data_IF_004654187573
#
_entry.id   IF_004654187573
#
_cell.length_a   1.000
_cell.length_b   1.000
_cell.length_c   1.000
_cell.angle_alpha   90.00
_cell.angle_beta   90.00
_cell.angle_gamma   90.00
#
_symmetry.space_group_name_H-M   'P 1'
#
loop_
_entity.id
_entity.type
_entity.pdbx_description
1 polymer ?
#
# COMPACT_ATOMS: atom_id res chain seq x y z
N UNK A 1 -3.20 -0.88 4.03
CA UNK A 1 -2.35 -0.44 2.88
C UNK A 1 -2.66 -1.50 1.70
N UNK A 2 -2.32 -0.96 0.63
CA UNK A 2 -3.11 -1.88 -1.20
C UNK A 2 -3.31 -0.50 -1.74
N UNK A 3 -3.24 -0.80 -2.92
CA UNK A 3 -3.71 -0.17 -3.96
C UNK A 3 -5.40 0.01 -3.91
N UNK A 4 -6.01 0.92 -4.16
CA UNK A 4 -7.24 1.55 -4.11
C UNK A 4 -8.16 1.76 -5.43
N UNK A 5 -7.43 1.64 -6.71
CA UNK A 5 -7.95 2.41 -7.33
C UNK A 5 -7.13 1.08 -8.73
N UNK A 6 -8.24 1.08 -9.83
CA UNK A 6 -7.37 1.11 -11.18
C UNK A 6 -7.16 2.22 -11.92
N UNK A 7 -6.53 1.82 -13.16
CA UNK A 7 -5.98 3.23 -14.09
C UNK A 7 -6.82 3.26 -14.64
N UNK A 8 -6.47 4.80 -14.28
CA UNK A 8 -7.71 6.23 -14.74
C UNK A 8 -7.94 6.30 -16.09
N UNK A 9 -9.26 5.95 -16.16
CA UNK A 9 -10.13 6.08 -17.73
C UNK A 9 -10.02 7.88 -18.30
N UNK A 10 -9.80 7.96 -19.39
CA UNK A 10 -10.02 9.37 -19.91
C UNK A 10 -12.38 9.83 -19.68
N UNK A 11 -12.33 11.19 -19.69
CA UNK A 11 -13.40 11.26 -19.32
C UNK A 11 -14.64 10.77 -20.40
N UNK A 12 -14.20 10.78 -21.40
CA UNK A 12 -14.92 10.28 -22.80
C UNK A 12 -15.12 8.76 -23.32
N UNK A 13 -13.95 7.96 -22.58
CA UNK A 13 -13.73 6.55 -22.45
C UNK A 13 -14.76 5.90 -22.32
N UNK A 14 -16.13 5.49 -22.50
CA UNK A 14 -16.93 4.54 -22.63
C UNK A 14 -16.60 3.33 -21.71
N UNK A 15 -15.83 2.81 -22.96
CA UNK A 15 -14.94 1.37 -23.05
C UNK A 15 -14.68 0.97 -21.54
N UNK A 16 -13.20 1.91 -21.54
CA UNK A 16 -12.54 2.10 -19.99
C UNK A 16 -13.66 1.91 -19.03
N UNK A 17 -14.50 2.92 -19.04
CA UNK A 17 -15.12 3.10 -17.99
C UNK A 17 -15.82 1.87 -17.51
N UNK A 18 -16.61 1.28 -18.14
CA UNK A 18 -17.04 0.25 -18.56
C UNK A 18 -16.38 -1.15 -17.54
N UNK A 19 -15.33 -1.14 -18.28
CA UNK A 19 -14.13 -2.17 -18.15
C UNK A 19 -13.95 -2.18 -16.40
N UNK A 20 -13.91 -1.04 -16.23
CA UNK A 20 -13.20 -0.56 -14.62
C UNK A 20 -14.07 -0.82 -13.92
N UNK A 21 -15.47 -0.59 -14.04
CA UNK A 21 -16.83 -0.59 -13.41
C UNK A 21 -16.92 -2.49 -12.71
N UNK A 22 -16.35 -3.19 -14.31
CA UNK A 22 -17.03 -4.70 -14.10
C UNK A 22 -15.76 -5.03 -13.43
N UNK A 23 -14.22 -4.57 -13.58
CA UNK A 23 -13.29 -4.73 -12.62
C UNK A 23 -13.43 -4.62 -11.08
N UNK A 24 -13.71 -3.34 -11.06
CA UNK A 24 -14.13 -3.14 -9.41
C UNK A 24 -15.55 -3.93 -9.01
N UNK A 25 -16.26 -4.59 -9.82
CA UNK A 25 -16.94 -5.79 -9.41
C UNK A 25 -16.97 -6.87 -9.34
N UNK A 26 -15.66 -7.24 -9.77
CA UNK A 26 -15.18 -8.82 -10.04
C UNK A 26 -13.96 -8.97 -9.36
N UNK A 27 -13.13 -8.36 -8.75
CA UNK A 27 -11.84 -8.50 -8.03
C UNK A 27 -11.84 -9.04 -6.90
N UNK A 28 -13.11 -9.48 -6.13
CA UNK A 28 -13.12 -10.16 -5.23
C UNK A 28 -13.98 -11.46 -4.92
N UNK A 29 -14.09 -11.68 -6.41
CA UNK A 29 -15.10 -13.08 -6.78
C UNK A 29 -13.81 -14.05 -6.77
N UNK A 30 -13.81 -15.25 -6.53
CA UNK A 30 -12.95 -16.18 -6.26
C UNK A 30 -12.09 -16.34 -7.48
N UNK A 31 -12.30 -16.70 -8.88
CA UNK A 31 -11.52 -16.82 -10.03
C UNK A 31 -10.59 -15.27 -10.09
N UNK A 32 -11.09 -14.29 -9.75
CA UNK A 32 -10.04 -13.12 -9.58
C UNK A 32 -9.05 -12.72 -8.88
N UNK A 33 -9.59 -13.42 -7.62
CA UNK A 33 -8.42 -14.02 -5.97
C UNK A 33 -7.52 -15.05 -6.44
N UNK A 34 -7.95 -15.81 -7.28
CA UNK A 34 -7.24 -16.90 -7.28
C UNK A 34 -6.18 -16.72 -8.90
N UNK A 35 -6.79 -16.44 -9.75
CA UNK A 35 -5.43 -15.61 -11.09
C UNK A 35 -5.04 -14.62 -11.03
N UNK A 36 -5.50 -13.61 -10.74
CA UNK A 36 -5.43 -12.21 -10.83
C UNK A 36 -4.43 -11.57 -10.18
N UNK A 37 -3.24 -11.37 -10.14
CA UNK A 37 -2.49 -10.87 -8.90
C UNK A 37 -2.53 -9.48 -8.51
N UNK A 38 -3.05 -8.76 -9.35
CA UNK A 38 -3.06 -7.02 -8.77
C UNK A 38 -4.73 -7.09 -8.14
N UNK A 39 -5.45 -8.49 -8.16
CA UNK A 39 -6.77 -8.33 -7.03
C UNK A 39 -5.99 -9.14 -5.79
N UNK A 40 -5.40 -9.97 -5.29
CA UNK A 40 -4.61 -9.91 -3.91
C UNK A 40 -3.96 -8.53 -3.19
N UNK A 41 -3.43 -7.40 -3.80
CA UNK A 41 -3.17 -6.00 -3.37
C UNK A 41 -4.35 -5.58 -3.77
N UNK A 42 -5.58 -5.30 -3.91
CA UNK A 42 -6.54 -4.05 -4.17
C UNK A 42 -7.06 -4.50 -3.30
N UNK A 43 -7.58 -3.09 -2.67
CA UNK A 43 -7.93 -2.67 -1.34
C UNK A 43 -8.82 -1.41 -1.25
N UNK A 44 -9.94 -2.19 -1.40
CA UNK A 44 -11.26 -0.90 -1.37
C UNK A 44 -11.93 -0.36 -0.12
N UNK A 45 -11.56 0.72 0.48
CA UNK A 45 -11.97 1.56 1.58
C UNK A 45 -12.74 1.42 1.78
N UNK A 46 -13.97 1.99 0.51
CA UNK A 46 -15.66 1.72 0.63
C UNK A 46 -16.38 -0.47 0.83
N UNK A 47 -15.38 -0.76 0.41
CA UNK A 47 -15.78 -2.28 1.13
C UNK A 47 -15.23 -2.98 1.57
N UNK A 48 -14.56 -2.46 2.98
CA UNK A 48 -13.72 -3.09 3.72
C UNK A 48 -14.11 -4.50 3.96
N UNK A 49 -15.50 -4.62 4.63
CA UNK A 49 -15.81 -5.88 4.87
C UNK A 49 -15.69 -6.85 3.87
N UNK A 50 -16.34 -6.90 2.32
CA UNK A 50 -15.86 -7.72 1.30
C UNK A 50 -14.46 -7.69 1.32
N UNK A 51 -13.60 -6.73 1.35
CA UNK A 51 -12.09 -7.11 1.23
C UNK A 51 -11.43 -7.86 2.28
N UNK A 52 -12.01 -7.85 3.71
CA UNK A 52 -11.33 -8.91 4.72
C UNK A 52 -12.24 -10.09 4.56
N UNK A 53 -12.97 -10.72 3.52
CA UNK A 53 -13.76 -11.84 4.11
C UNK A 53 -13.15 -12.23 2.45
N UNK A 54 -12.73 -11.73 1.38
CA UNK A 54 -12.44 -12.02 -0.02
C UNK A 54 -11.19 -12.06 -0.23
N UNK A 55 -10.40 -11.09 0.40
CA UNK A 55 -9.03 -11.79 -0.08
C UNK A 55 -8.05 -12.35 0.45
N UNK A 56 -6.69 -13.40 -0.21
CA UNK A 56 -6.03 -14.21 0.00
C UNK A 56 -4.71 -13.61 0.87
N UNK A 57 -4.44 -12.58 0.26
CA UNK A 57 -2.62 -12.76 0.09
C UNK A 57 -2.94 -10.85 1.16
N UNK A 58 -3.70 -10.01 1.09
CA UNK A 58 -3.12 -8.56 1.68
C UNK A 58 -3.35 -9.04 3.06
N UNK A 59 -4.88 -9.16 3.59
CA UNK A 59 -5.45 -9.57 4.76
C UNK A 59 -4.50 -10.49 5.79
N UNK A 60 -3.61 -11.37 4.74
CA UNK A 60 -3.11 -12.05 5.58
C UNK A 60 -1.55 -11.77 6.28
N UNK A 61 -0.88 -11.35 4.94
CA UNK A 61 0.75 -10.43 5.47
C UNK A 61 0.48 -9.53 6.56
N UNK A 62 -0.52 -8.72 6.35
CA UNK A 62 -1.23 -7.50 6.98
C UNK A 62 -1.55 -7.29 8.39
N UNK A 63 -1.83 -8.92 8.81
CA UNK A 63 -2.22 -10.07 9.51
C UNK A 63 -3.93 -8.90 10.13
N UNK A 64 -4.43 -8.44 9.08
CA UNK A 64 -5.98 -7.70 9.12
C UNK A 64 -7.02 -8.51 10.29
N UNK A 65 -6.84 -9.90 9.68
CA UNK A 65 -7.52 -10.77 10.65
C UNK A 65 -7.33 -10.79 11.46
N UNK A 66 -8.25 -10.50 13.04
CA UNK A 66 -8.24 -11.19 14.17
C UNK A 66 -7.77 -12.42 14.73
N UNK A 67 -8.57 -13.48 14.24
CA UNK A 67 -8.31 -14.89 14.73
C UNK A 67 -7.62 -15.51 13.92
N UNK A 68 -6.75 -14.46 12.94
CA UNK A 68 -5.66 -15.42 12.04
C UNK A 68 -4.47 -15.15 11.93
N UNK A 69 -4.19 -14.27 13.17
CA UNK A 69 -3.20 -13.29 13.23
C UNK A 69 -1.71 -14.05 13.24
N UNK A 70 -0.77 -14.30 12.31
CA UNK A 70 0.23 -14.85 12.20
C UNK A 70 1.37 -14.43 13.22
N UNK A 71 2.11 -14.53 14.32
CA UNK A 71 2.94 -14.11 15.19
C UNK A 71 4.50 -14.29 14.66
N UNK A 72 4.48 -15.31 13.43
CA UNK A 72 5.91 -15.41 13.30
C UNK A 72 5.96 -14.54 11.74
N UNK A 73 5.04 -13.99 11.16
CA UNK A 73 4.68 -12.67 10.48
C UNK A 73 5.34 -10.97 11.46
N UNK A 74 4.76 -11.42 12.39
CA UNK A 74 5.53 -10.35 13.15
C UNK A 74 6.82 -10.11 13.76
N UNK A 75 7.45 -10.99 14.04
CA UNK A 75 8.28 -11.61 14.72
C UNK A 75 9.54 -11.44 13.25
N UNK A 76 9.60 -12.00 12.27
CA UNK A 76 10.14 -11.78 10.55
C UNK A 76 10.31 -10.39 10.68
N UNK A 77 8.96 -9.56 10.37
CA UNK A 77 9.22 -8.37 9.95
C UNK A 77 10.00 -7.44 10.74
N UNK A 78 9.39 -7.51 12.31
CA UNK A 78 10.27 -6.51 12.88
C UNK A 78 11.83 -6.99 13.06
N UNK A 79 12.51 -7.77 12.57
CA UNK A 79 13.62 -8.43 12.95
C UNK A 79 14.58 -7.79 11.76
N UNK A 80 13.79 -7.02 10.88
CA UNK A 80 14.60 -6.27 9.81
C UNK A 80 15.54 -5.70 10.30
N UNK A 81 16.70 -4.87 9.80
CA UNK A 81 17.67 -3.98 10.49
C UNK A 81 17.73 -2.91 9.51
N UNK A 82 16.95 -2.70 8.59
CA UNK A 82 16.44 -1.54 8.13
C UNK A 82 15.17 -1.68 6.66
N UNK A 83 14.37 -1.06 7.24
CA UNK A 83 13.21 -1.07 5.99
C UNK A 83 13.20 0.57 5.20
N UNK A 84 13.91 0.52 3.93
CA UNK A 84 13.70 1.57 3.44
C UNK A 84 12.59 1.55 2.63
N UNK A 85 11.65 2.65 2.71
CA UNK A 85 10.57 2.95 1.81
C UNK A 85 10.51 4.37 1.00
N UNK A 86 10.17 4.01 -0.51
CA UNK A 86 10.56 5.05 -1.42
C UNK A 86 8.86 5.17 -1.92
N UNK A 87 8.77 6.31 -1.54
CA UNK A 87 7.72 7.00 -2.40
C UNK A 87 7.95 7.91 -3.74
N UNK A 88 7.07 7.96 -4.82
CA UNK A 88 7.41 9.18 -5.76
C UNK A 88 6.45 10.07 -6.07
N UNK A 89 7.05 10.83 -5.65
CA UNK A 89 6.17 12.23 -5.85
C UNK A 89 5.47 12.97 -6.95
N UNK A 90 4.76 11.96 -7.83
CA UNK A 90 4.29 11.90 -9.04
C UNK A 90 3.75 10.77 -9.02
N UNK A 91 3.48 10.08 -8.43
CA UNK A 91 3.10 8.67 -8.61
C UNK A 91 1.39 8.89 -8.94
N UNK A 92 1.29 8.21 -10.05
CA UNK A 92 0.04 8.05 -10.95
C UNK A 92 -0.51 6.78 -10.76
N UNK A 93 0.22 5.41 -10.63
CA UNK A 93 -0.08 3.63 -11.04
C UNK A 93 -0.24 3.55 -9.42
N UNK A 94 0.17 3.80 -8.69
CA UNK A 94 -0.09 3.52 -7.05
C UNK A 94 -1.05 4.81 -6.37
N UNK A 95 -1.66 3.75 -6.22
CA UNK A 95 -3.18 4.95 -5.56
C UNK A 95 -3.62 4.27 -4.29
N UNK A 96 -3.71 5.16 -3.03
CA UNK A 96 -2.69 6.42 -3.18
C UNK A 96 -1.65 5.75 -2.79
N UNK A 97 -0.38 7.10 -3.61
CA UNK A 97 0.86 7.01 -3.60
C UNK A 97 1.47 6.54 -2.31
N UNK A 98 0.81 7.10 -1.26
CA UNK A 98 1.32 6.81 0.41
C UNK A 98 1.02 5.67 0.81
N UNK A 99 0.00 4.77 -0.26
CA UNK A 99 0.76 3.11 0.38
C UNK A 99 2.27 2.61 0.12
N UNK A 100 2.94 3.67 -0.50
CA UNK A 100 4.49 2.68 -0.44
C UNK A 100 5.27 3.49 1.22
N UNK A 101 4.32 4.23 1.85
CA UNK A 101 4.72 4.94 2.87
C UNK A 101 3.65 4.13 4.10
N UNK A 102 2.97 2.75 3.75
CA UNK A 102 2.43 1.88 4.56
C UNK A 102 1.15 2.98 5.01
N UNK A 103 0.97 3.95 3.68
CA UNK A 103 -0.04 5.12 4.29
C UNK A 103 -1.97 4.16 3.34
N UNK A 104 -3.32 4.16 3.63
CA UNK A 104 -3.99 3.76 2.71
C UNK A 104 -5.47 5.15 3.02
N UNK A 105 -6.34 5.27 2.33
CA UNK A 105 -7.69 5.76 2.09
C UNK A 105 -8.07 5.44 3.57
N UNK A 106 -8.78 6.41 4.45
CA UNK A 106 -10.19 6.42 5.04
C UNK A 106 -11.06 5.80 4.41
N UNK A 107 -11.91 5.00 4.98
CA UNK A 107 -13.49 4.36 4.70
C UNK A 107 -13.81 5.85 5.01
N UNK A 108 -15.51 5.59 4.08
CA UNK A 108 -16.15 6.83 3.62
C UNK A 108 -16.63 7.96 4.97
N UNK A 109 -17.31 6.90 6.00
CA UNK A 109 -17.46 7.01 7.55
C UNK A 109 -16.43 7.91 7.99
N UNK A 110 -15.43 7.32 7.89
CA UNK A 110 -14.31 8.33 8.63
C UNK A 110 -13.65 9.69 7.98
N UNK A 111 -14.12 10.01 6.94
CA UNK A 111 -13.84 10.87 5.56
C UNK A 111 -13.98 11.95 6.12
N UNK A 112 -14.75 12.23 6.96
CA UNK A 112 -15.57 13.65 7.43
C UNK A 112 -16.08 14.43 6.61
N UNK A 113 -17.46 14.73 6.42
CA UNK A 113 -18.19 15.04 5.58
C UNK A 113 -18.13 16.45 5.92
N UNK A 114 -17.39 17.28 4.66
CA UNK A 114 -17.15 18.66 3.82
C UNK A 114 -15.93 18.95 2.93
N UNK A 115 -15.22 17.36 2.68
CA UNK A 115 -14.80 17.65 1.27
C UNK A 115 -15.84 17.06 0.14
N UNK A 116 -15.25 18.11 -0.87
CA UNK A 116 -16.45 17.81 -2.05
C UNK A 116 -16.04 15.80 -2.40
N UNK A 117 -17.46 15.60 -3.01
CA UNK A 117 -17.18 13.82 -3.18
C UNK A 117 -15.83 12.88 -3.78
N UNK A 118 -14.97 13.85 -4.25
CA UNK A 118 -13.73 13.60 -5.17
C UNK A 118 -12.61 13.75 -4.15
N UNK A 119 -12.48 13.97 -2.54
CA UNK A 119 -11.46 13.88 -2.03
C UNK A 119 -11.28 13.14 -1.14
N UNK A 120 -10.59 11.99 -1.42
CA UNK A 120 -10.12 10.79 -0.78
C UNK A 120 -9.44 11.21 0.47
N UNK A 121 -9.24 11.23 2.06
CA UNK A 121 -8.82 11.88 2.76
C UNK A 121 -7.74 10.22 3.06
N UNK A 122 -6.23 10.70 3.66
CA UNK A 122 -5.31 9.60 2.95
C UNK A 122 -4.97 9.38 4.62
N UNK A 123 -4.98 8.21 5.30
CA UNK A 123 -4.54 7.87 6.64
C UNK A 123 -2.84 7.62 6.79
N UNK A 124 -2.39 8.29 7.55
CA UNK A 124 -0.65 7.89 7.41
C UNK A 124 -0.26 6.63 7.84
N UNK A 125 0.42 6.14 8.04
CA UNK A 125 1.33 5.01 8.61
C UNK A 125 1.13 4.47 10.17
N UNK A 126 1.41 6.05 10.80
CA UNK A 126 1.34 6.03 12.28
C UNK A 126 0.05 6.05 12.90
N UNK A 127 -0.97 6.20 11.67
CA UNK A 127 -2.43 6.43 12.73
C UNK A 127 -3.34 5.16 12.10
N UNK A 128 -2.80 4.53 11.59
CA UNK A 128 -3.72 2.98 11.58
C UNK A 128 -3.34 2.02 12.65
N UNK A 129 -4.69 1.53 12.47
CA UNK A 129 -4.51 -0.05 13.62
C UNK A 129 -3.26 -0.79 13.66
N UNK A 130 -2.84 -1.67 12.30
CA UNK A 130 -1.99 -1.88 11.93
C UNK A 130 -0.67 -1.91 12.89
N UNK A 131 -0.43 -0.36 12.64
CA UNK A 131 0.66 0.50 13.56
C UNK A 131 0.59 0.68 14.81
N UNK A 132 -0.66 1.52 15.46
CA UNK A 132 -1.13 1.73 16.81
C UNK A 132 -1.07 0.10 17.62
N UNK A 133 -1.69 -0.99 17.12
CA UNK A 133 -1.81 -2.26 17.75
C UNK A 133 -0.82 -3.10 17.59
N UNK A 134 0.42 -2.39 16.45
CA UNK A 134 1.80 -3.56 16.23
C UNK A 134 1.47 -4.60 15.48
N UNK A 135 0.26 -4.85 14.51
CA UNK A 135 -0.19 -6.28 14.31
C UNK A 135 1.16 -6.96 13.13
N UNK A 136 1.57 -6.13 13.19
CA UNK A 136 2.97 -7.03 11.70
C UNK A 136 4.63 -6.32 12.29
N UNK A 137 4.53 -5.84 13.73
CA UNK A 137 5.57 -5.57 13.89
C UNK A 137 6.08 -4.33 13.45
N UNK A 138 5.73 -3.53 12.85
CA UNK A 138 5.78 -2.11 12.15
C UNK A 138 6.36 -0.98 13.19
N UNK A 139 5.19 -0.99 13.88
CA UNK A 139 5.83 0.23 15.42
C UNK A 139 6.95 0.26 15.61
N UNK A 140 7.06 -1.47 16.37
CA UNK A 140 8.28 -1.76 16.89
C UNK A 140 10.09 -1.97 15.76
N UNK A 141 9.63 -2.03 14.60
CA UNK A 141 10.57 -1.72 13.59
C UNK A 141 10.82 0.10 13.94
N UNK A 142 9.55 1.09 13.25
CA UNK A 142 9.88 2.34 13.61
C UNK A 142 10.56 2.96 14.79
N UNK A 143 10.26 2.84 15.95
CA UNK A 143 10.67 3.04 17.49
C UNK A 143 12.31 2.61 16.94
N UNK A 144 12.56 1.33 16.68
CA UNK A 144 14.19 1.65 17.08
C UNK A 144 15.15 2.26 15.75
N UNK A 145 14.04 3.07 15.00
CA UNK A 145 14.79 3.47 14.06
C UNK A 145 15.02 2.70 12.67
N UNK A 146 14.58 1.67 12.34
CA UNK A 146 14.88 1.47 11.40
C UNK A 146 13.70 1.50 10.41
N UNK A 147 13.09 2.10 10.00
CA UNK A 147 11.79 2.40 9.06
C UNK A 147 12.66 3.82 8.08
N UNK A 148 12.96 3.93 7.09
CA UNK A 148 13.51 5.05 6.77
C UNK A 148 12.47 5.51 5.17
N UNK A 149 11.64 6.23 5.36
CA UNK A 149 10.88 6.98 4.56
C UNK A 149 11.93 8.08 3.78
N UNK A 150 11.93 7.59 2.48
CA UNK A 150 12.27 8.55 1.15
C UNK A 150 11.51 8.81 0.41
N UNK A 151 11.63 9.94 -0.73
CA UNK A 151 10.65 10.83 -1.47
C UNK A 151 11.58 10.60 -2.96
N UNK A 152 11.46 10.12 -3.74
CA UNK A 152 12.16 10.47 -5.34
C UNK A 152 11.20 11.21 -6.15
N UNK A 153 11.44 11.95 -6.49
CA UNK A 153 10.96 13.21 -7.75
C UNK A 153 10.69 12.31 -8.79
N UNK A 154 9.65 12.15 -9.68
CA UNK A 154 9.58 11.92 -10.31
C UNK A 154 8.04 10.85 -10.47
N UNK A 155 7.50 10.12 -11.67
CA UNK A 155 6.31 9.44 -11.59
C UNK A 155 7.10 7.53 -11.12
N UNK A 156 6.21 6.88 -11.19
CA UNK A 156 6.02 5.45 -10.70
C UNK A 156 7.57 5.04 -11.49
N UNK A 157 8.53 4.34 -10.88
CA UNK A 157 9.50 4.26 -10.95
C UNK A 157 10.32 4.75 -11.95
N UNK A 158 10.54 6.07 -11.90
CA UNK A 158 11.57 7.23 -12.63
C UNK A 158 12.26 7.18 -11.47
N UNK A 159 13.69 6.69 -11.08
CA UNK A 159 14.73 6.45 -10.53
C UNK A 159 15.80 7.59 -10.90
N UNK A 160 15.70 8.84 -11.37
CA UNK A 160 16.98 9.68 -11.13
C UNK A 160 17.76 8.88 -10.29
N UNK A 161 19.42 9.59 -11.09
CA UNK A 161 20.98 8.79 -10.20
C UNK A 161 20.76 9.83 -9.12
N UNK A 162 20.15 10.64 -9.04
CA UNK A 162 19.86 11.90 -7.44
C UNK A 162 19.59 10.64 -6.43
N UNK A 163 18.24 10.02 -6.77
CA UNK A 163 17.10 9.76 -6.05
C UNK A 163 17.60 8.04 -5.86
N UNK A 164 17.95 7.19 -6.48
CA UNK A 164 18.54 5.84 -6.04
C UNK A 164 19.83 5.61 -5.80
N UNK A 165 20.66 6.44 -6.10
CA UNK A 165 22.46 6.08 -6.47
C UNK A 165 22.81 6.24 -4.11
N UNK A 166 22.44 7.38 -3.69
CA UNK A 166 22.04 7.59 -1.90
C UNK A 166 21.77 6.49 -1.68
N UNK A 167 20.61 6.02 -1.97
CA UNK A 167 20.03 4.63 -1.88
C UNK A 167 20.65 3.24 -1.52
N UNK A 168 21.02 3.35 -2.84
CA UNK A 168 21.97 1.84 -2.58
C UNK A 168 23.48 1.98 -2.02
N UNK A 169 24.08 3.14 -1.88
CA UNK A 169 25.34 3.11 -1.74
C UNK A 169 25.19 2.98 0.00
N UNK A 170 24.37 3.52 0.35
CA UNK A 170 24.11 3.42 2.39
C UNK A 170 23.36 2.18 2.41
N UNK A 171 22.99 1.62 1.82
CA UNK A 171 21.93 0.07 2.40
C UNK A 171 21.73 -1.13 1.71
N UNK A 172 22.84 -1.13 0.26
CA UNK A 172 23.46 -2.66 -0.07
C UNK A 172 24.35 -2.36 -0.12
N UNK A 173 25.24 -1.89 0.07
CA UNK A 173 26.57 -1.75 -0.19
C UNK A 173 27.32 -1.16 -0.86
N UNK A 174 28.46 -0.40 -0.75
CA UNK A 174 29.56 -0.25 -1.65
C UNK A 174 30.01 -0.49 -2.84
N UNK A 175 30.66 0.27 -3.73
CA UNK A 175 32.24 -0.84 -4.66
C UNK A 175 32.77 -0.98 -3.64
N UNK A 176 33.28 -2.46 -3.81
CA UNK A 176 34.57 -2.66 -2.97
C UNK A 176 34.87 -2.52 -4.41
N UNK A 177 36.74 -1.10 -3.77
CA UNK A 177 37.60 -1.09 -4.56
C UNK A 177 39.10 -1.81 -4.05
N UNK A 178 39.07 -2.82 -5.17
CA UNK A 178 40.18 -4.02 -5.12
C UNK A 178 41.41 -3.35 -5.54
#
# INVERSE_FOLDING_TARGET
MGVSDFPLCRPFDLLCQVARNAARAGVYRPWAQEHLVQAQYYRDPAQLPLYLSANHFLTSVNNEIPTARNATYKQNFASLENLVLILFAQDKTVVPKESAWFGSYAPPEDAGGRGTENEKKVVPMRAQLLYTEDWIGLRKLDEKGAVKLKTCNGEHMQLSRDCWEPIVKKYVGGVVEW
#
